data_IF_653035538689
#
_entry.id   IF_653035538689
#
_cell.length_a   1.000
_cell.length_b   1.000
_cell.length_c   1.000
_cell.angle_alpha   90.00
_cell.angle_beta   90.00
_cell.angle_gamma   90.00
#
_symmetry.space_group_name_H-M   'P 1'
#
loop_
_entity.id
_entity.type
_entity.pdbx_description
1 polymer ?
#
# COMPACT_ATOMS: atom_id res chain seq x y z
N UNK A 1 34.68 4.44 6.17
CA UNK A 1 35.29 2.82 6.36
C UNK A 1 33.83 1.66 5.69
N UNK A 2 33.13 1.68 6.92
CA UNK A 2 31.69 1.04 6.73
C UNK A 2 31.08 1.50 5.76
N UNK A 3 30.61 2.74 4.89
CA UNK A 3 30.27 3.17 4.21
C UNK A 3 30.64 3.46 3.32
N UNK A 4 31.98 3.35 2.97
CA UNK A 4 33.16 2.83 1.56
C UNK A 4 33.19 1.84 1.36
N UNK A 5 33.24 0.79 2.30
CA UNK A 5 33.19 -0.73 1.28
C UNK A 5 31.75 -1.13 1.21
N UNK A 6 30.45 -0.45 1.79
CA UNK A 6 28.96 -0.46 1.16
C UNK A 6 28.87 0.14 -0.10
N UNK A 7 29.42 1.65 -0.71
CA UNK A 7 29.84 2.51 -1.50
C UNK A 7 30.83 1.52 -2.82
N UNK A 8 31.74 0.93 -2.35
CA UNK A 8 32.13 -0.38 -3.27
C UNK A 8 31.42 -1.80 -3.21
N UNK A 9 30.98 -2.26 -2.91
CA UNK A 9 29.74 -3.01 -2.67
C UNK A 9 28.35 -2.66 -3.65
N UNK A 10 28.12 -1.82 -3.41
CA UNK A 10 26.64 -0.93 -4.17
C UNK A 10 27.50 -0.18 -6.00
N UNK A 11 28.42 -0.66 -6.09
CA UNK A 11 29.30 -0.25 -7.12
C UNK A 11 30.03 -1.55 -8.04
N UNK A 12 29.66 -2.57 -7.59
CA UNK A 12 29.87 -3.88 -8.58
C UNK A 12 29.75 -3.76 -10.07
N UNK A 13 30.57 -3.92 -10.92
CA UNK A 13 30.05 -4.36 -12.85
C UNK A 13 28.22 -5.21 -12.44
N UNK A 14 27.89 -5.55 -11.10
CA UNK A 14 27.63 -6.21 -11.00
C UNK A 14 26.31 -5.88 -9.95
N UNK A 15 24.62 -5.72 -10.33
CA UNK A 15 23.82 -5.23 -9.35
C UNK A 15 22.81 -6.40 -8.66
N UNK A 16 23.67 -7.38 -7.97
CA UNK A 16 23.34 -8.64 -7.35
C UNK A 16 21.84 -8.44 -6.58
N UNK A 17 22.15 -7.47 -5.71
CA UNK A 17 21.64 -7.15 -4.46
C UNK A 17 20.05 -6.63 -5.13
N UNK A 18 20.05 -5.48 -6.06
CA UNK A 18 19.13 -5.52 -7.01
C UNK A 18 18.20 -5.96 -7.42
N UNK A 19 19.28 -6.88 -8.36
CA UNK A 19 18.43 -8.19 -9.32
C UNK A 19 17.91 -8.83 -8.16
N UNK A 20 18.25 -9.18 -7.41
CA UNK A 20 17.58 -10.59 -6.17
C UNK A 20 16.35 -9.82 -5.61
N UNK A 21 16.24 -8.18 -5.37
CA UNK A 21 14.98 -7.85 -4.63
C UNK A 21 13.80 -8.07 -5.36
N UNK A 22 14.28 -7.53 -6.37
CA UNK A 22 13.39 -7.25 -7.45
C UNK A 22 12.75 -9.03 -8.06
N UNK A 23 13.57 -9.75 -8.22
CA UNK A 23 12.99 -11.07 -8.31
C UNK A 23 11.92 -11.35 -6.90
N UNK A 24 12.62 -10.89 -6.28
CA UNK A 24 12.11 -11.75 -4.65
C UNK A 24 10.70 -10.55 -4.53
N UNK A 25 10.39 -9.17 -4.82
CA UNK A 25 9.07 -8.74 -5.34
C UNK A 25 8.38 -9.12 -5.76
N UNK A 26 8.83 -9.63 -7.56
CA UNK A 26 7.85 -10.75 -8.36
C UNK A 26 7.28 -11.56 -7.63
N UNK A 27 8.23 -12.50 -7.15
CA UNK A 27 7.63 -13.86 -6.08
C UNK A 27 6.86 -13.33 -5.29
N UNK A 28 7.05 -13.07 -4.50
CA UNK A 28 6.47 -12.34 -3.37
C UNK A 28 4.60 -12.04 -3.86
N UNK A 29 5.18 -11.24 -4.87
CA UNK A 29 3.63 -10.82 -5.39
C UNK A 29 2.49 -11.57 -6.18
N UNK A 30 3.35 -12.47 -6.67
CA UNK A 30 2.49 -13.68 -7.38
C UNK A 30 2.08 -14.30 -5.84
N UNK A 31 2.99 -14.97 -5.34
CA UNK A 31 2.74 -16.04 -4.27
C UNK A 31 1.21 -15.87 -3.72
N UNK A 32 1.40 -14.06 -2.77
CA UNK A 32 0.54 -13.70 -1.79
C UNK A 32 -0.68 -13.07 -2.74
N UNK A 33 -0.82 -12.37 -3.94
CA UNK A 33 -1.59 -12.28 -4.85
C UNK A 33 -2.72 -13.56 -5.12
N UNK A 34 -1.81 -15.06 -5.54
CA UNK A 34 -2.62 -16.27 -6.04
C UNK A 34 -2.94 -16.69 -4.04
N UNK A 35 -2.30 -16.79 -2.92
CA UNK A 35 -2.81 -17.54 -1.94
C UNK A 35 -4.09 -16.53 -1.62
N UNK A 36 -3.88 -15.21 -1.95
CA UNK A 36 -5.17 -14.42 -1.50
C UNK A 36 -6.68 -14.82 -2.46
N UNK A 37 -6.67 -14.47 -3.73
CA UNK A 37 -7.31 -14.98 -4.55
C UNK A 37 -7.51 -16.60 -4.40
N UNK A 38 -7.44 -17.26 -3.74
CA UNK A 38 -7.60 -18.72 -3.30
C UNK A 38 -8.29 -18.49 -2.10
N UNK A 39 -8.12 -18.04 -1.06
CA UNK A 39 -8.76 -17.86 0.36
C UNK A 39 -9.98 -17.14 -0.14
N UNK A 40 -10.25 -15.97 -1.06
CA UNK A 40 -11.48 -15.55 -0.92
C UNK A 40 -12.39 -15.99 -1.50
N UNK A 41 -12.04 -17.00 -2.44
CA UNK A 41 -12.50 -17.73 -3.82
C UNK A 41 -12.96 -18.76 -2.43
N UNK A 42 -12.27 -19.41 -1.91
CA UNK A 42 -12.87 -20.54 -0.69
C UNK A 42 -14.00 -20.18 -0.02
N UNK A 43 -13.47 -18.53 0.86
CA UNK A 43 -14.39 -18.36 1.21
C UNK A 43 -15.48 -17.19 0.48
N UNK A 44 -15.76 -17.23 -0.43
CA UNK A 44 -17.12 -17.11 -1.37
C UNK A 44 -17.70 -18.05 -1.54
N UNK A 45 -17.43 -19.45 -2.00
CA UNK A 45 -17.95 -20.80 -2.08
C UNK A 45 -18.56 -20.98 -0.82
N UNK A 46 -18.05 -20.84 0.63
CA UNK A 46 -18.99 -21.70 1.30
C UNK A 46 -19.67 -20.28 2.00
N UNK A 47 -19.93 -19.32 1.60
CA UNK A 47 -21.11 -18.33 1.46
C UNK A 47 -22.24 -18.11 0.76
N UNK A 48 -21.82 -18.80 -0.23
CA UNK A 48 -22.76 -18.64 -1.32
C UNK A 48 -24.16 -20.00 -0.85
N UNK A 49 -23.77 -20.77 -0.16
CA UNK A 49 -24.29 -21.83 0.12
C UNK A 49 -25.40 -21.39 1.24
N UNK A 50 -25.40 -20.01 1.78
CA UNK A 50 -26.22 -19.62 2.67
C UNK A 50 -26.89 -18.45 3.05
N UNK A 51 -26.34 -17.56 2.63
CA UNK A 51 -27.36 -15.97 1.96
C UNK A 51 -27.00 -15.01 0.86
N UNK A 52 -28.35 -14.51 0.52
CA UNK A 52 -28.31 -13.74 -0.60
C UNK A 52 -27.30 -11.86 0.21
N UNK A 53 -25.95 -12.39 -0.26
CA UNK A 53 -25.25 -10.89 0.20
C UNK A 53 -25.38 -9.99 -1.28
N UNK A 54 -25.08 -8.76 -1.19
CA UNK A 54 -25.05 -7.70 -2.12
C UNK A 54 -24.14 -8.23 -3.62
N UNK A 55 -24.91 -8.91 -4.13
CA UNK A 55 -23.36 -9.47 -5.24
C UNK A 55 -23.53 -8.58 -6.28
N UNK A 56 -24.19 -7.50 -6.07
CA UNK A 56 -23.64 -6.26 -6.93
C UNK A 56 -22.44 -5.81 -6.45
N UNK A 57 -22.37 -5.37 -4.94
CA UNK A 57 -21.21 -4.76 -4.53
C UNK A 57 -19.99 -5.70 -4.64
N UNK A 58 -19.63 -7.00 -4.28
CA UNK A 58 -18.64 -8.10 -4.71
C UNK A 58 -18.56 -7.68 -6.05
N UNK A 59 -19.15 -7.92 -6.94
CA UNK A 59 -18.54 -7.62 -8.44
C UNK A 59 -18.39 -6.59 -9.20
N UNK A 60 -18.41 -5.62 -8.18
CA UNK A 60 -17.99 -4.13 -8.50
C UNK A 60 -16.64 -4.19 -7.92
N UNK A 61 -16.03 -4.67 -7.09
CA UNK A 61 -15.03 -4.54 -6.24
C UNK A 61 -14.08 -5.81 -6.93
N UNK A 62 -14.58 -6.89 -7.71
CA UNK A 62 -13.95 -7.69 -8.19
C UNK A 62 -13.17 -7.21 -9.85
N UNK A 63 -13.77 -6.18 -10.61
CA UNK A 63 -13.71 -5.91 -11.38
C UNK A 63 -12.80 -4.73 -11.44
N UNK A 64 -13.26 -3.86 -10.30
CA UNK A 64 -11.98 -2.85 -9.80
C UNK A 64 -10.63 -3.38 -9.21
N UNK A 65 -10.75 -4.35 -9.08
CA UNK A 65 -9.26 -5.20 -8.12
C UNK A 65 -8.61 -5.86 -9.57
N UNK A 66 -9.27 -6.58 -10.87
CA UNK A 66 -8.90 -6.68 -11.54
C UNK A 66 -8.48 -5.89 -12.84
N UNK A 67 -8.96 -4.67 -12.80
CA UNK A 67 -8.72 -3.44 -13.92
C UNK A 67 -7.14 -2.76 -13.02
N UNK A 68 -7.42 -2.57 -11.46
CA UNK A 68 -6.01 -2.20 -10.81
C UNK A 68 -4.64 -2.95 -10.67
N UNK A 69 -5.29 -4.28 -11.44
CA UNK A 69 -3.62 -5.25 -11.47
C UNK A 69 -3.64 -5.42 -12.63
N UNK A 70 -4.53 -5.31 -13.87
CA UNK A 70 -4.22 -5.26 -15.48
C UNK A 70 -3.37 -3.66 -15.62
N UNK A 71 -3.97 -3.02 -15.08
CA UNK A 71 -3.50 -1.62 -15.07
C UNK A 71 -1.75 -1.15 -14.22
N UNK A 72 -1.69 -1.98 -13.70
CA UNK A 72 -0.41 -1.98 -12.87
C UNK A 72 0.73 -3.18 -13.61
N UNK A 73 -0.05 -3.69 -13.77
CA UNK A 73 1.04 -4.72 -14.94
C UNK A 73 1.60 -4.64 -16.28
N UNK A 74 0.20 -3.60 -16.86
CA UNK A 74 0.71 -2.98 -17.89
C UNK A 74 1.96 -1.98 -18.10
N UNK A 75 1.37 -1.21 -16.89
CA UNK A 75 2.48 -0.14 -17.01
C UNK A 75 3.97 -0.15 -16.20
N UNK A 76 4.07 -1.63 -15.80
CA UNK A 76 5.42 -1.89 -14.90
C UNK A 76 5.58 -3.33 -16.07
N UNK A 77 5.10 -3.57 -16.86
CA UNK A 77 5.71 -4.18 -17.91
C UNK A 77 6.38 -3.66 -19.00
N UNK A 78 5.25 -2.60 -19.56
CA UNK A 78 5.62 -1.23 -19.88
C UNK A 78 7.61 -0.99 -19.45
N UNK A 79 7.54 -0.37 -18.30
CA UNK A 79 8.55 -0.14 -17.86
C UNK A 79 9.85 -0.96 -17.98
N UNK A 80 9.77 -2.05 -17.69
CA UNK A 80 10.41 -3.52 -17.78
C UNK A 80 11.15 -3.91 -19.27
N UNK A 81 10.29 -3.43 -20.07
CA UNK A 81 10.17 -4.03 -21.47
C UNK A 81 11.26 -2.06 -21.88
N UNK A 82 10.73 -1.31 -21.58
CA UNK A 82 11.60 0.20 -22.18
C UNK A 82 13.05 -0.34 -21.55
N UNK A 83 13.01 -0.17 -20.50
CA UNK A 83 14.36 -0.65 -20.06
C UNK A 83 15.39 -1.29 -20.13
N UNK A 84 14.58 -2.65 -20.46
CA UNK A 84 15.27 -3.87 -21.53
C UNK A 84 15.99 -3.35 -22.80
N UNK A 85 14.98 -2.96 -22.89
CA UNK A 85 15.21 -2.56 -24.93
C UNK A 85 16.46 -1.60 -24.87
N UNK A 86 15.98 -0.15 -24.37
CA UNK A 86 17.30 0.99 -23.71
C UNK A 86 18.98 0.01 -23.66
N UNK A 87 19.22 -0.96 -22.83
CA UNK A 87 20.15 -1.48 -22.37
C UNK A 87 20.40 -2.56 -23.43
N UNK A 88 19.62 -3.87 -24.37
CA UNK A 88 19.89 -4.17 -25.10
C UNK A 88 20.64 -3.07 -26.50
N UNK A 89 19.73 -1.70 -26.72
CA UNK A 89 20.51 -1.40 -27.73
C UNK A 89 21.68 -0.58 -27.33
N UNK A 90 21.96 -0.29 -26.22
CA UNK A 90 23.59 -0.04 -25.73
C UNK A 90 24.66 -1.52 -26.05
N UNK A 91 24.15 -2.05 -25.69
CA UNK A 91 24.75 -2.94 -25.54
C UNK A 91 25.34 -4.01 -27.59
N UNK A 92 24.21 -4.22 -28.13
CA UNK A 92 24.48 -4.09 -29.28
C UNK A 92 25.61 -2.96 -30.36
N UNK A 93 24.64 -1.91 -30.04
CA UNK A 93 25.86 -0.57 -30.66
C UNK A 93 27.20 -0.57 -29.93
N UNK A 94 27.65 -0.77 -28.73
CA UNK A 94 28.89 -1.01 -28.21
C UNK A 94 30.00 -2.38 -27.88
N UNK A 95 29.11 -3.61 -28.09
CA UNK A 95 29.65 -4.48 -28.41
C UNK A 95 29.56 -5.85 -29.30
N UNK A 96 29.67 -5.24 -30.74
CA UNK A 96 29.37 -5.76 -31.52
C UNK A 96 29.51 -7.37 -31.65
N UNK A 97 30.62 -7.98 -31.27
CA UNK A 97 31.43 -8.84 -31.60
C UNK A 97 31.24 -10.01 -30.62
N UNK A 98 30.25 -10.41 -29.69
CA UNK A 98 30.21 -11.30 -28.79
C UNK A 98 28.93 -11.54 -28.25
N UNK A 99 27.77 -10.84 -28.27
CA UNK A 99 26.36 -10.97 -27.82
C UNK A 99 25.43 -11.36 -28.24
N UNK A 100 25.55 -11.49 -29.66
CA UNK A 100 24.34 -11.58 -31.12
C UNK A 100 23.89 -13.32 -30.51
N UNK A 101 24.25 -14.16 -30.27
CA UNK A 101 24.70 -15.52 -29.92
C UNK A 101 23.83 -15.79 -28.45
N UNK A 102 23.88 -14.76 -27.52
CA UNK A 102 23.49 -15.22 -26.58
C UNK A 102 21.57 -14.92 -26.39
N UNK A 103 21.60 -16.66 -25.72
CA UNK A 103 20.02 -16.84 -25.28
C UNK A 103 19.19 -15.56 -24.63
N UNK A 104 17.86 -15.52 -25.11
CA UNK A 104 17.04 -14.67 -24.13
C UNK A 104 17.31 -14.85 -22.75
N UNK A 105 17.38 -15.74 -22.11
CA UNK A 105 17.37 -15.58 -20.57
C UNK A 105 18.78 -15.19 -20.60
N UNK A 106 19.68 -15.50 -20.68
CA UNK A 106 21.05 -15.17 -20.65
C UNK A 106 20.86 -13.37 -20.68
N UNK A 107 20.37 -12.94 -21.98
CA UNK A 107 20.46 -11.33 -21.82
C UNK A 107 19.73 -10.45 -20.94
N UNK A 108 18.43 -11.13 -20.63
CA UNK A 108 17.55 -10.99 -19.53
C UNK A 108 18.42 -11.22 -17.99
N UNK A 109 19.12 -11.91 -17.71
CA UNK A 109 19.59 -11.81 -16.93
C UNK A 109 20.80 -11.14 -16.18
N UNK A 110 21.71 -10.64 -17.30
CA UNK A 110 22.64 -9.84 -17.96
C UNK A 110 22.41 -8.59 -17.68
N UNK A 111 21.00 -8.18 -18.32
CA UNK A 111 20.52 -6.79 -18.28
C UNK A 111 19.86 -6.56 -16.95
N UNK A 112 19.27 -7.38 -16.09
CA UNK A 112 19.01 -7.40 -14.78
C UNK A 112 20.46 -6.87 -13.68
N UNK A 113 20.99 -7.75 -13.95
CA UNK A 113 22.59 -7.60 -12.91
C UNK A 113 22.90 -6.15 -13.50
N UNK A 114 23.20 -5.98 -14.79
CA UNK A 114 23.72 -4.16 -15.07
C UNK A 114 22.97 -2.96 -14.87
N UNK A 115 21.64 -3.21 -14.82
CA UNK A 115 20.77 -2.33 -14.76
C UNK A 115 20.47 -1.99 -13.27
N UNK A 116 19.98 -0.41 -13.27
CA UNK A 116 19.77 0.45 -11.98
C UNK A 116 18.33 0.75 -11.92
N UNK A 117 17.87 -0.75 -12.36
CA UNK A 117 16.26 -1.00 -12.30
C UNK A 117 15.65 0.17 -11.15
N UNK A 118 15.65 -0.32 -9.71
CA UNK A 118 15.20 0.27 -8.28
C UNK A 118 15.34 1.89 -8.56
N UNK A 119 16.48 2.23 -8.65
CA UNK A 119 17.51 3.27 -8.51
C UNK A 119 16.44 4.29 -9.96
N UNK A 120 16.74 3.87 -11.29
CA UNK A 120 15.72 4.31 -12.44
C UNK A 120 14.34 4.51 -12.15
N UNK A 121 13.74 3.91 -11.86
CA UNK A 121 12.31 3.43 -11.66
C UNK A 121 11.71 4.50 -10.00
N UNK A 122 12.54 4.96 -9.05
CA UNK A 122 12.71 5.80 -8.07
C UNK A 122 12.68 6.84 -8.42
N UNK A 123 13.99 7.00 -8.99
CA UNK A 123 14.12 8.70 -9.98
C UNK A 123 13.19 9.38 -10.79
N UNK A 124 12.43 8.33 -11.54
CA UNK A 124 11.30 8.65 -12.89
C UNK A 124 9.81 8.77 -11.96
N UNK A 125 9.75 8.64 -10.39
CA UNK A 125 9.19 8.94 -9.69
C UNK A 125 9.33 10.85 -9.15
N UNK A 126 10.21 11.22 -9.39
CA UNK A 126 10.69 12.67 -8.67
C UNK A 126 11.30 13.13 -9.94
N UNK A 127 11.58 12.74 -10.83
CA UNK A 127 12.47 13.24 -11.85
C UNK A 127 12.03 15.00 -12.30
N UNK A 128 10.05 15.37 -12.15
CA UNK A 128 9.95 16.79 -12.72
C UNK A 128 8.91 16.82 -11.41
N UNK A 129 8.63 18.39 -11.77
CA UNK A 129 7.33 18.86 -10.85
C UNK A 129 6.51 18.36 -10.64
N UNK A 130 5.60 17.91 -11.66
CA UNK A 130 4.42 16.83 -12.08
C UNK A 130 4.49 15.38 -11.41
N UNK A 131 5.67 14.59 -11.76
CA UNK A 131 5.83 13.19 -11.77
C UNK A 131 6.02 13.44 -10.16
N UNK A 132 6.49 14.55 -9.24
CA UNK A 132 6.76 14.35 -8.00
C UNK A 132 5.37 15.11 -7.41
N UNK A 133 4.88 15.62 -7.58
CA UNK A 133 3.40 15.74 -6.87
C UNK A 133 2.59 14.80 -7.30
N UNK A 134 2.46 14.05 -8.17
CA UNK A 134 1.52 12.88 -8.64
C UNK A 134 2.12 11.84 -7.17
N UNK A 135 3.30 11.65 -7.65
CA UNK A 135 4.15 10.26 -6.20
C UNK A 135 3.68 10.66 -4.82
N UNK A 136 3.52 11.87 -4.84
CA UNK A 136 4.15 12.36 -3.35
C UNK A 136 2.00 11.97 -2.82
N UNK A 137 0.77 12.56 -3.67
CA UNK A 137 -0.69 11.93 -3.48
C UNK A 137 -0.63 10.90 -3.63
N UNK A 138 0.11 10.05 -4.33
CA UNK A 138 0.24 8.75 -4.50
C UNK A 138 0.41 7.89 -2.74
N UNK A 139 1.67 8.09 -2.43
CA UNK A 139 2.38 7.83 -1.21
C UNK A 139 0.98 8.45 -0.02
N UNK A 140 0.82 9.37 -0.66
CA UNK A 140 -0.11 9.64 0.93
C UNK A 140 -1.84 8.95 1.05
N UNK A 141 -1.81 9.04 -0.63
CA UNK A 141 -2.84 7.81 -0.74
C UNK A 141 -2.71 6.20 0.40
N UNK A 142 -1.59 5.96 -0.21
CA UNK A 142 -1.12 4.77 0.67
C UNK A 142 -1.12 5.02 1.74
N UNK A 143 -0.43 6.08 2.39
CA UNK A 143 -0.70 6.23 4.12
C UNK A 143 -1.88 5.93 4.31
N UNK A 144 -2.83 7.00 3.70
CA UNK A 144 -4.12 6.65 4.38
C UNK A 144 -4.78 5.60 4.19
N UNK A 145 -4.34 4.50 3.20
CA UNK A 145 -5.40 3.01 3.01
C UNK A 145 -4.79 1.96 4.14
N UNK A 146 -3.84 2.63 4.41
CA UNK A 146 -2.96 1.89 5.21
C UNK A 146 -3.17 2.04 6.82
N UNK A 147 -3.91 2.94 7.30
CA UNK A 147 -4.26 3.39 8.37
C UNK A 147 -5.82 2.65 8.23
N UNK A 148 -6.75 2.99 7.59
CA UNK A 148 -8.40 2.37 7.13
C UNK A 148 -8.00 0.74 7.08
N UNK A 149 -7.60 -0.02 6.48
CA UNK A 149 -6.83 -1.33 6.64
C UNK A 149 -6.72 -1.55 8.29
N UNK A 150 -5.59 -0.61 8.77
CA UNK A 150 -5.56 -1.41 10.10
C UNK A 150 -6.24 -1.22 10.85
N UNK A 151 -7.39 -0.10 10.41
CA UNK A 151 -8.48 0.27 11.39
C UNK A 151 -9.88 -1.33 11.28
N UNK A 152 -10.02 -1.12 9.82
CA UNK A 152 -11.04 -1.92 9.54
C UNK A 152 -10.66 -3.57 9.70
N UNK A 153 -9.51 -3.96 10.28
CA UNK A 153 -8.67 -5.33 11.17
C UNK A 153 -8.96 -5.58 12.12
N UNK A 154 -9.06 -4.48 12.94
CA UNK A 154 -8.92 -4.42 14.72
C UNK A 154 -11.11 -4.32 14.49
N UNK A 155 -11.67 -3.58 13.63
CA UNK A 155 -13.14 -2.95 14.10
C UNK A 155 -13.33 -5.08 13.61
N UNK A 156 -13.51 -5.22 12.89
CA UNK A 156 -13.44 -6.95 12.28
C UNK A 156 -13.07 -8.02 13.31
N UNK A 157 -12.40 -7.58 14.34
CA UNK A 157 -11.16 -8.69 14.90
C UNK A 157 -10.40 -9.67 14.26
N UNK A 158 -9.99 -9.09 12.75
CA UNK A 158 -9.13 -9.87 12.39
C UNK A 158 -6.87 -10.30 13.30
N UNK A 159 -6.98 -11.35 12.82
CA UNK A 159 -5.71 -11.86 13.73
C UNK A 159 -4.43 -11.33 12.72
N UNK A 160 -3.52 -10.57 13.11
CA UNK A 160 -2.10 -10.25 12.04
C UNK A 160 -2.04 -11.45 11.66
N UNK A 161 -2.02 -12.94 11.54
CA UNK A 161 -1.81 -13.59 10.36
C UNK A 161 -2.74 -13.78 9.52
N UNK A 162 -3.50 -13.32 9.41
CA UNK A 162 -4.87 -13.07 7.94
C UNK A 162 -4.47 -11.87 7.89
N UNK A 163 -4.05 -10.87 8.75
CA UNK A 163 -3.35 -9.72 7.67
C UNK A 163 -2.30 -9.51 7.05
N UNK A 164 -1.41 -10.53 7.78
CA UNK A 164 0.05 -10.05 7.17
C UNK A 164 0.09 -10.37 5.81
N UNK A 165 -0.60 -11.49 4.93
CA UNK A 165 -0.47 -11.60 3.79
C UNK A 165 -1.00 -9.89 2.57
N UNK A 166 -1.90 -9.10 3.26
CA UNK A 166 -2.57 -8.13 2.55
C UNK A 166 -1.35 -6.79 2.99
N UNK A 167 -0.79 -7.13 4.01
CA UNK A 167 0.27 -6.25 4.44
C UNK A 167 1.39 -5.64 3.76
N UNK A 168 2.25 -7.23 3.28
CA UNK A 168 2.71 -7.40 2.70
C UNK A 168 2.54 -7.00 0.83
N UNK A 169 1.28 -7.06 0.93
CA UNK A 169 0.86 -7.39 -0.30
C UNK A 169 0.75 -5.28 -0.58
N UNK A 170 0.57 -4.61 0.17
CA UNK A 170 0.37 -3.30 0.19
C UNK A 170 1.59 -2.84 -0.14
N UNK A 171 2.62 -3.05 0.56
CA UNK A 171 3.84 -3.08 0.24
C UNK A 171 4.41 -3.00 -1.10
N UNK A 172 4.15 -4.42 -1.64
CA UNK A 172 4.68 -4.30 -3.02
C UNK A 172 3.63 -4.10 -4.48
N UNK A 173 2.66 -4.10 -3.82
CA UNK A 173 1.56 -3.50 -4.93
C UNK A 173 0.64 -2.48 -4.57
N UNK A 174 -0.04 -2.00 -5.93
CA UNK A 174 -0.99 -0.34 -5.70
C UNK A 174 -1.69 -0.96 -4.40
N UNK A 175 -2.03 0.46 -4.05
CA UNK A 175 -2.85 0.32 -2.52
C UNK A 175 -3.96 -0.30 -2.80
N UNK A 176 -4.46 0.75 -4.18
CA UNK A 176 -6.18 0.38 -4.29
C UNK A 176 -6.22 -0.97 -4.26
N UNK A 177 -5.46 -1.97 -5.28
CA UNK A 177 -5.55 -3.39 -5.46
C UNK A 177 -5.64 -4.07 -4.14
N UNK A 178 -5.09 -3.86 -3.56
CA UNK A 178 -5.07 -4.66 -1.54
C UNK A 178 -6.08 -4.32 -1.09
N UNK A 179 -6.61 -2.65 -1.18
CA UNK A 179 -7.44 -2.45 -0.78
C UNK A 179 -9.28 -2.94 -0.95
N UNK A 180 -9.04 -3.07 -2.08
CA UNK A 180 -10.03 -4.29 -2.54
C UNK A 180 -10.50 -5.04 -2.12
N UNK A 181 -8.72 -5.72 -2.29
CA UNK A 181 -9.27 -7.55 -1.48
C UNK A 181 -9.18 -7.63 -0.27
N UNK A 182 -9.03 -6.78 0.90
CA UNK A 182 -9.59 -6.62 1.80
C UNK A 182 -10.75 -6.20 2.25
N UNK A 183 -11.73 -5.28 1.50
CA UNK A 183 -12.88 -5.08 1.43
C UNK A 183 -13.63 -6.48 0.89
N UNK A 184 -13.25 -6.90 0.10
CA UNK A 184 -13.46 -8.32 -0.38
C UNK A 184 -13.67 -9.59 0.58
N UNK A 185 -12.44 -9.45 1.27
CA UNK A 185 -12.34 -10.18 2.91
C UNK A 185 -13.33 -10.19 3.53
N UNK A 186 -13.69 -8.78 4.19
CA UNK A 186 -14.83 -8.22 4.75
C UNK A 186 -16.03 -8.39 4.31
N UNK A 187 -16.48 -8.28 3.10
CA UNK A 187 -18.10 -8.90 2.76
C UNK A 187 -18.11 -10.01 2.60
N UNK A 188 -17.18 -11.02 3.00
CA UNK A 188 -16.66 -12.64 2.74
C UNK A 188 -16.73 -12.74 4.27
N UNK A 189 -16.49 -12.78 4.73
CA UNK A 189 -16.86 -12.64 6.52
C UNK A 189 -18.01 -13.04 7.07
N UNK A 190 -18.27 -14.55 7.79
CA UNK A 190 -19.16 -14.69 7.77
C UNK A 190 -19.95 -14.02 8.80
N UNK A 191 -21.56 -13.30 8.79
CA UNK A 191 -22.11 -12.98 10.16
C UNK A 191 -21.32 -13.13 11.05
N UNK A 192 -21.23 -12.37 12.22
CA UNK A 192 -20.73 -11.98 13.39
C UNK A 192 -22.24 -13.09 14.14
N UNK A 193 -22.53 -14.02 14.09
CA UNK A 193 -23.69 -14.53 14.27
C UNK A 193 -23.79 -14.42 15.85
N UNK A 194 -25.19 -13.59 16.64
CA UNK A 194 -25.24 -13.35 17.53
C UNK A 194 -25.51 -14.53 18.38
N UNK A 195 -23.79 -15.03 19.13
CA UNK A 195 -23.94 -15.68 20.27
C UNK A 195 -24.41 -15.78 21.70
N UNK A 196 -25.52 -15.34 21.45
CA UNK A 196 -26.96 -15.37 22.80
C UNK A 196 -27.76 -16.49 22.47
N UNK A 197 -27.55 -17.04 21.30
CA UNK A 197 -27.99 -18.32 20.87
C UNK A 197 -27.77 -20.01 21.69
N UNK A 198 -26.42 -19.71 22.13
CA UNK A 198 -26.49 -20.69 23.07
C UNK A 198 -26.63 -20.42 24.80
N UNK A 199 -28.24 -20.90 24.40
CA UNK A 199 -29.14 -21.07 25.69
C UNK A 199 -28.48 -21.98 26.70
N UNK A 200 -27.55 -22.00 27.53
CA UNK A 200 -27.36 -22.39 28.78
C UNK A 200 -28.82 -22.88 29.12
N UNK A 201 -28.77 -24.36 28.60
CA UNK A 201 -29.77 -25.22 29.03
C UNK A 201 -30.41 -25.32 30.63
N UNK A 202 -31.44 -24.65 31.06
CA UNK A 202 -31.83 -24.73 32.47
C UNK A 202 -30.58 -25.19 33.39
N UNK A 203 -30.38 -24.62 34.45
CA UNK A 203 -30.62 -24.97 36.37
C UNK A 203 -31.74 -23.42 36.39
N UNK A 204 -32.60 -24.56 37.17
CA UNK A 204 -33.54 -23.84 38.14
C UNK A 204 -32.71 -23.33 39.29
N UNK A 205 -33.15 -21.85 39.80
CA UNK A 205 -33.39 -21.78 40.85
C UNK A 205 -34.15 -20.16 41.03
N UNK A 206 -35.09 -20.80 41.30
CA UNK A 206 -36.23 -19.80 41.69
C UNK A 206 -36.21 -18.84 43.09
N UNK A 207 -35.78 -17.65 43.12
CA UNK A 207 -35.72 -16.85 44.27
C UNK A 207 -36.05 -14.88 43.85
N UNK A 208 -37.55 -14.98 44.05
CA UNK A 208 -37.93 -13.73 44.29
C UNK A 208 -37.24 -12.66 45.34
N UNK A 209 -36.99 -11.69 44.76
CA UNK A 209 -36.98 -10.27 45.85
C UNK A 209 -37.24 -8.69 44.52
N UNK A 210 -37.85 -7.88 45.23
CA UNK A 210 -38.91 -6.69 44.64
C UNK A 210 -38.06 -5.72 44.68
N UNK A 211 -37.82 -4.54 43.66
CA UNK A 211 -37.85 -3.41 43.36
C UNK A 211 -38.53 -2.91 44.60
N UNK A 212 -37.94 -1.31 44.70
CA UNK A 212 -37.56 0.03 43.66
C UNK A 212 -35.94 1.15 44.48
N UNK A 213 -35.48 1.67 43.50
CA UNK A 213 -34.97 2.82 44.09
C UNK A 213 -34.71 3.79 42.75
N UNK A 214 -35.26 4.56 42.29
CA UNK A 214 -34.12 5.67 41.08
C UNK A 214 -33.27 6.12 42.38
N UNK A 215 -31.87 6.28 41.98
CA UNK A 215 -31.17 7.48 42.33
C UNK A 215 -30.69 7.86 41.21
N UNK A 216 -30.43 9.09 41.04
CA UNK A 216 -29.67 9.66 39.72
C UNK A 216 -28.58 10.21 40.69
N UNK A 217 -27.31 9.23 40.75
CA UNK A 217 -26.24 9.93 40.64
C UNK A 217 -25.61 9.57 39.62
N UNK A 218 -24.78 10.73 39.70
CA UNK A 218 -24.28 11.79 38.58
C UNK A 218 -23.53 10.34 37.49
N UNK A 219 -23.57 9.79 36.68
CA UNK A 219 -22.75 9.08 35.72
C UNK A 219 -20.97 9.71 35.64
N UNK A 220 -20.57 9.41 36.55
CA UNK A 220 -19.06 10.20 36.11
C UNK A 220 -19.17 8.69 35.47
N UNK A 221 -18.75 9.66 33.72
CA UNK A 221 -17.92 8.56 32.80
C UNK A 221 -16.80 8.29 33.39
N UNK A 222 -16.58 6.84 34.04
CA UNK A 222 -14.77 6.50 34.17
C UNK A 222 -13.91 7.55 33.13
N UNK A 223 -13.37 8.11 32.98
CA UNK A 223 -11.97 8.42 32.71
C UNK A 223 -11.31 7.14 32.31
N UNK A 224 -11.99 6.58 31.17
CA UNK A 224 -10.67 5.77 30.25
C UNK A 224 -8.98 5.67 30.81
N UNK A 225 -8.43 5.43 31.74
CA UNK A 225 -7.09 6.03 31.44
C UNK A 225 -6.91 5.36 30.09
N UNK A 226 -6.42 6.34 29.70
CA UNK A 226 -5.68 6.07 28.04
C UNK A 226 -4.27 5.10 28.09
N UNK A 227 -4.66 3.80 27.52
CA UNK A 227 -3.56 3.36 27.33
C UNK A 227 -2.16 3.85 27.20
N UNK A 228 -1.35 3.53 28.15
CA UNK A 228 -0.28 4.66 28.03
C UNK A 228 0.83 4.49 27.18
N UNK A 229 0.44 3.21 26.18
CA UNK A 229 0.92 3.11 25.18
C UNK A 229 0.21 3.05 23.61
N UNK A 230 -0.56 3.77 23.65
CA UNK A 230 -1.31 4.62 22.32
C UNK A 230 -0.45 5.38 21.84
N UNK A 231 0.69 5.07 20.97
CA UNK A 231 0.79 6.80 20.57
C UNK A 231 0.29 6.89 19.98
N UNK A 232 -0.17 8.52 19.74
CA UNK A 232 -1.07 9.16 18.63
C UNK A 232 -0.64 8.84 17.06
N UNK A 233 -1.13 8.21 15.95
CA UNK A 233 -1.33 8.13 14.82
C UNK A 233 -0.24 9.29 13.91
N UNK A 234 -0.96 10.52 14.62
CA UNK A 234 -0.29 11.18 14.13
C UNK A 234 1.61 11.77 13.60
N UNK A 235 2.10 11.41 14.88
CA UNK A 235 3.66 11.18 15.34
C UNK A 235 4.08 10.58 13.67
N UNK A 236 3.55 9.28 13.49
CA UNK A 236 4.39 8.18 12.21
C UNK A 236 3.86 9.54 11.35
N UNK A 237 2.38 10.07 10.75
CA UNK A 237 1.87 10.92 9.72
C UNK A 237 2.76 11.49 9.05
N UNK A 238 3.14 12.92 10.59
CA UNK A 238 3.95 13.95 10.09
C UNK A 238 4.98 13.47 9.90
N UNK A 239 5.90 12.41 10.37
CA UNK A 239 7.27 11.95 9.73
C UNK A 239 6.93 11.47 8.22
N UNK A 240 6.04 10.84 8.13
CA UNK A 240 5.89 10.74 7.02
C UNK A 240 6.04 11.28 5.92
N UNK A 241 4.92 12.43 6.01
CA UNK A 241 4.82 13.44 5.12
C UNK A 241 6.24 14.79 5.29
N UNK A 242 7.00 14.76 6.12
CA UNK A 242 8.08 15.35 6.28
C UNK A 242 8.97 14.69 5.46
N UNK A 243 9.53 13.49 5.34
CA UNK A 243 10.43 12.85 4.23
C UNK A 243 9.63 12.51 2.86
N UNK A 244 8.66 12.54 2.35
CA UNK A 244 7.94 12.83 1.72
C UNK A 244 8.18 13.84 0.79
N UNK A 245 8.17 15.20 1.59
CA UNK A 245 8.45 16.63 1.52
C UNK A 245 9.83 16.71 0.65
N UNK A 246 11.11 16.05 1.52
CA UNK A 246 12.54 16.50 1.31
C UNK A 246 13.10 15.47 0.32
N UNK A 247 11.80 14.14 0.01
CA UNK A 247 12.72 13.50 -1.37
C UNK A 247 12.99 13.74 -2.06
N UNK A 248 12.30 14.82 -2.69
CA UNK A 248 12.71 15.20 -4.20
C UNK A 248 14.50 16.06 -4.27
N UNK A 249 14.25 16.59 -2.69
CA UNK A 249 15.79 17.21 -3.09
C UNK A 249 16.87 16.73 -2.80
N UNK A 250 16.81 15.69 -2.53
CA UNK A 250 17.78 14.54 -2.29
C UNK A 250 18.08 13.33 -3.61
N UNK A 251 17.42 13.88 -4.85
CA UNK A 251 17.17 12.44 -5.81
C UNK A 251 18.83 12.83 -6.82
N UNK A 252 19.46 14.22 -6.44
CA UNK A 252 20.61 13.50 -7.18
C UNK A 252 21.98 12.93 -6.09
N UNK A 253 21.58 13.08 -4.93
CA UNK A 253 22.29 12.63 -3.68
C UNK A 253 22.61 11.04 -3.79
N UNK A 254 23.10 10.80 -2.70
CA UNK A 254 23.80 8.65 -2.37
C UNK A 254 22.57 8.70 -1.94
N UNK A 255 21.84 9.59 -0.68
CA UNK A 255 21.18 9.51 -0.16
C UNK A 255 19.40 8.99 -0.35
N UNK A 256 19.42 9.22 -1.64
CA UNK A 256 17.85 8.89 -2.00
C UNK A 256 17.13 7.60 -2.38
N UNK A 257 18.23 6.79 -2.54
CA UNK A 257 17.80 5.32 -2.07
C UNK A 257 17.38 4.82 -0.81
N UNK A 258 18.34 5.05 -0.01
CA UNK A 258 18.28 5.15 1.52
C UNK A 258 16.72 5.77 2.22
N UNK A 259 16.37 7.16 1.67
CA UNK A 259 15.31 7.86 2.38
C UNK A 259 14.07 7.30 1.92
N UNK A 260 14.25 6.36 0.30
CA UNK A 260 12.99 6.28 -0.80
C UNK A 260 12.86 4.79 0.19
N UNK A 261 13.74 3.74 0.52
CA UNK A 261 13.46 2.67 1.74
C UNK A 261 12.85 2.71 2.89
N UNK A 262 13.57 3.99 3.82
CA UNK A 262 12.71 4.53 4.56
C UNK A 262 11.28 4.99 4.75
N UNK A 263 11.20 5.55 3.52
CA UNK A 263 9.73 5.98 3.09
C UNK A 263 8.48 4.72 2.99
N UNK A 264 9.07 3.32 2.49
CA UNK A 264 8.45 1.93 2.53
C UNK A 264 8.38 1.59 3.84
N UNK A 265 9.60 1.78 4.86
CA UNK A 265 9.60 1.01 5.88
C UNK A 265 8.50 1.78 6.85
N UNK A 266 8.31 3.23 6.48
CA UNK A 266 7.46 3.94 7.62
C UNK A 266 6.15 3.67 7.24
N UNK A 267 5.69 3.28 5.68
CA UNK A 267 4.18 2.70 5.56
C UNK A 267 3.92 1.23 6.00
N UNK A 268 5.01 0.52 6.75
CA UNK A 268 4.61 -0.38 7.29
C UNK A 268 3.68 0.28 9.10
N UNK A 269 4.37 1.24 9.93
CA UNK A 269 4.05 1.61 10.83
C UNK A 269 2.49 1.32 11.31
N UNK A 270 1.34 1.66 10.11
CA UNK A 270 0.15 1.78 10.38
C UNK A 270 -0.23 0.11 11.02
N UNK A 271 0.16 -0.76 10.50
CA UNK A 271 -0.23 -2.19 10.93
C UNK A 271 0.35 -2.60 12.54
N UNK A 272 1.76 -1.94 12.83
CA UNK A 272 2.21 -2.56 14.36
C UNK A 272 1.20 -1.71 15.26
N UNK A 273 1.01 -0.63 15.14
CA UNK A 273 0.48 1.07 16.18
C UNK A 273 -0.86 0.10 16.66
N UNK A 274 -0.72 -0.06 17.59
CA UNK A 274 -2.62 0.05 18.37
C UNK A 274 -3.36 1.44 18.18
N UNK A 275 -3.56 2.17 17.41
CA UNK A 275 -4.44 2.80 16.65
C UNK A 275 -5.45 2.62 18.20
N UNK A 276 -5.75 3.99 18.93
CA UNK A 276 -6.76 3.79 19.31
C UNK A 276 -8.40 3.53 19.07
N UNK A 277 -9.69 3.19 19.06
CA UNK A 277 -10.96 2.87 18.76
C UNK A 277 -11.43 4.69 18.58
N UNK A 278 -10.71 5.46 18.60
CA UNK A 278 -10.73 6.86 18.12
C UNK A 278 -10.73 7.20 16.66
N UNK A 279 -12.18 7.34 16.31
CA UNK A 279 -12.48 7.83 14.74
C UNK A 279 -11.96 8.98 14.48
N UNK A 280 -11.68 9.66 15.83
CA UNK A 280 -10.87 11.18 15.26
C UNK A 280 -9.75 11.32 15.43
N UNK A 281 -8.72 9.98 15.59
CA UNK A 281 -7.70 10.17 15.44
C UNK A 281 -7.16 9.85 14.27
N UNK A 282 -8.58 8.77 13.33
CA UNK A 282 -8.06 8.89 12.09
C UNK A 282 -8.19 9.97 10.69
N UNK A 283 -9.15 10.78 11.42
CA UNK A 283 -9.45 11.51 10.47
C UNK A 283 -8.91 12.92 10.32
N UNK A 284 -7.79 12.82 11.73
CA UNK A 284 -6.91 13.74 11.83
C UNK A 284 -6.03 13.71 11.50
N UNK A 285 -5.58 12.38 11.58
CA UNK A 285 -4.31 11.79 10.69
C UNK A 285 -4.48 11.82 8.90
N UNK A 286 -5.89 11.63 8.56
CA UNK A 286 -6.12 11.66 6.92
C UNK A 286 -6.21 12.65 6.61
N UNK A 287 -6.79 14.02 7.43
CA UNK A 287 -6.56 15.39 7.44
C UNK A 287 -5.09 15.93 7.23
N UNK A 288 -4.09 15.59 7.80
CA UNK A 288 -3.09 16.32 8.09
C UNK A 288 -2.35 15.29 7.02
N UNK A 289 -2.03 14.63 6.50
CA UNK A 289 -1.79 13.81 5.32
C UNK A 289 -2.54 14.47 4.02
N UNK A 290 -3.61 14.59 3.92
CA UNK A 290 -4.15 15.49 3.09
C UNK A 290 -3.93 16.83 2.52
N UNK A 291 -3.73 17.46 3.82
CA UNK A 291 -3.27 18.87 3.99
C UNK A 291 -2.05 19.03 3.30
N UNK A 292 -0.84 18.26 4.43
CA UNK A 292 0.64 17.91 3.82
C UNK A 292 0.54 18.17 2.16
N UNK A 293 -0.12 16.86 1.04
CA UNK A 293 -0.05 16.55 -0.02
C UNK A 293 -0.97 17.84 -0.80
N UNK A 294 -2.16 18.90 -0.49
CA UNK A 294 -1.95 20.13 -0.79
C UNK A 294 -1.40 20.90 -0.74
N UNK A 295 -0.36 21.12 0.84
CA UNK A 295 0.54 22.02 0.59
C UNK A 295 1.72 21.78 -0.29
N UNK A 296 1.93 20.79 -0.37
CA UNK A 296 2.63 20.20 -1.38
C UNK A 296 2.82 20.63 -2.53
N UNK A 297 1.20 20.32 -2.99
CA UNK A 297 0.85 20.66 -4.04
C UNK A 297 0.71 22.48 -4.73
N UNK A 298 0.17 22.83 -3.20
CA UNK A 298 0.58 24.42 -3.57
C UNK A 298 1.83 25.10 -3.30
N UNK A 299 3.21 24.53 -2.74
CA UNK A 299 4.58 24.94 -3.06
C UNK A 299 4.79 24.55 -4.13
N UNK A 300 5.10 23.55 -4.72
CA UNK A 300 5.19 22.87 -6.34
C UNK A 300 5.02 23.67 -7.56
N UNK A 301 3.14 23.90 -7.24
CA UNK A 301 2.43 24.37 -7.81
C UNK A 301 3.00 26.25 -8.65
N UNK A 302 3.62 26.98 -7.86
CA UNK A 302 4.54 27.92 -7.81
C UNK A 302 5.41 27.80 -9.08
N UNK A 303 4.33 27.60 -10.92
CA UNK A 303 5.21 27.35 -11.57
C UNK A 303 4.31 26.39 -12.65
N UNK A 304 2.88 25.83 -12.18
CA UNK A 304 2.39 24.58 -13.12
C UNK A 304 1.11 24.97 -13.27
N UNK A 305 0.63 24.93 -14.04
CA UNK A 305 -0.92 24.70 -14.45
C UNK A 305 -1.22 23.37 -14.24
N UNK A 306 -3.05 23.50 -13.88
CA UNK A 306 -3.57 22.28 -13.80
C UNK A 306 -3.65 21.55 -14.59
N UNK A 307 -3.72 22.09 -15.57
CA UNK A 307 -3.64 21.16 -17.11
C UNK A 307 -1.46 20.38 -17.62
N UNK A 308 -1.01 21.28 -16.56
CA UNK A 308 0.19 20.83 -17.22
C UNK A 308 0.50 19.10 -15.83
N UNK A 309 -0.14 19.42 -14.58
CA UNK A 309 -0.32 18.24 -14.04
C UNK A 309 -0.91 17.16 -14.51
N UNK A 310 -2.19 17.58 -14.73
CA UNK A 310 -2.78 16.25 -15.69
C UNK A 310 -2.41 15.92 -17.40
N UNK A 311 -1.87 16.55 -18.01
CA UNK A 311 -0.90 16.08 -18.28
C UNK A 311 0.33 15.10 -17.97
N UNK A 312 0.38 15.57 -17.24
CA UNK A 312 1.75 14.48 -16.19
C UNK A 312 1.69 13.20 -16.02
N UNK A 313 -0.06 13.20 -15.71
CA UNK A 313 -0.84 11.90 -16.18
C UNK A 313 -0.58 11.01 -16.85
N UNK A 314 -0.16 11.71 -18.51
CA UNK A 314 -0.47 11.19 -19.84
C UNK A 314 1.10 11.16 -20.45
N UNK A 315 2.13 12.16 -20.12
CA UNK A 315 3.34 12.12 -20.55
C UNK A 315 4.16 11.91 -19.58
N UNK A 316 3.58 11.68 -18.40
CA UNK A 316 4.70 11.13 -17.28
C UNK A 316 5.71 9.76 -17.46
N UNK A 317 6.79 9.65 -16.59
CA UNK A 317 7.06 7.76 -17.29
C UNK A 317 6.00 6.95 -16.31
N UNK A 318 6.11 5.83 -16.63
CA UNK A 318 5.13 4.67 -16.79
C UNK A 318 5.21 4.44 -14.92
N UNK A 319 6.13 4.33 -14.65
CA UNK A 319 6.47 4.75 -13.12
C UNK A 319 5.35 5.52 -11.97
N UNK A 320 5.22 6.67 -12.87
CA UNK A 320 4.57 7.83 -12.51
C UNK A 320 2.90 7.57 -12.80
N UNK A 321 2.66 7.29 -14.15
CA UNK A 321 1.57 6.65 -14.47
C UNK A 321 0.77 5.34 -13.03
N UNK A 322 1.45 4.46 -13.34
CA UNK A 322 1.06 3.22 -12.19
C UNK A 322 0.73 3.99 -10.84
N UNK A 323 1.67 5.02 -10.65
CA UNK A 323 0.68 5.07 -8.98
C UNK A 323 0.06 6.15 -9.54
N UNK A 324 -0.33 6.91 -10.12
CA UNK A 324 -1.23 8.09 -10.40
C UNK A 324 -2.68 7.27 -10.78
N UNK A 325 -2.56 6.25 -11.38
CA UNK A 325 -3.52 5.32 -11.61
C UNK A 325 -3.77 4.41 -10.68
N UNK A 326 -3.48 3.58 -9.16
CA UNK A 326 -3.58 3.68 -8.31
C UNK A 326 -3.95 4.49 -7.60
N UNK A 327 -3.71 5.76 -7.37
CA UNK A 327 -4.21 6.75 -6.42
C UNK A 327 -5.63 6.70 -7.01
N UNK A 328 -6.19 7.50 -8.27
CA UNK A 328 -7.62 7.45 -9.02
C UNK A 328 -8.36 6.35 -8.57
N UNK A 329 -8.14 5.11 -9.22
CA UNK A 329 -8.34 3.82 -8.56
C UNK A 329 -8.70 3.60 -6.75
N UNK A 330 -8.17 3.67 -6.22
CA UNK A 330 -8.05 4.09 -4.71
C UNK A 330 -9.24 5.10 -4.25
N UNK A 331 -9.18 6.18 -4.72
CA UNK A 331 -10.73 7.30 -4.62
C UNK A 331 -11.59 6.52 -4.85
N UNK A 332 -11.75 6.12 -5.73
CA UNK A 332 -13.10 5.14 -6.81
C UNK A 332 -13.48 4.18 -5.51
N UNK A 333 -12.30 3.50 -5.08
CA UNK A 333 -12.40 1.88 -3.94
C UNK A 333 -13.28 2.88 -2.59
N UNK A 334 -12.53 4.02 -1.97
CA UNK A 334 -13.28 4.86 -1.35
C UNK A 334 -14.78 5.32 -0.94
N UNK A 335 -14.74 5.34 -2.63
CA UNK A 335 -16.44 6.05 -2.52
C UNK A 335 -17.42 4.92 -2.88
N UNK A 336 -17.12 3.58 -3.16
CA UNK A 336 -17.89 2.04 -2.76
C UNK A 336 -17.70 1.49 -1.80
N UNK A 337 -16.66 1.92 -0.36
CA UNK A 337 -16.70 1.12 0.74
C UNK A 337 -17.66 2.00 1.90
#
# INVERSE_FOLDING_TARGET
MAFDTLTLLSHPKSNYIGTTLFLAYIAFALYFTTSIALSLYRQKKAVTDNASRDAHQTRSLVILALFSFITLSYHMSSFLLQSFLRWNLHQDFFYSNGSANASFGTKVWKWMLESTLFEDFAKELVRDGPSTIWTQISLSATWFWNLVLAREARTHGLSAGTMAPYIVLSQILPVSFTATLVLLHLQLLPPKGDSKGLKKVDSKTKGYSKSPKKDESKLKRPIKKDDPGAMSAMIPTVLFSTVLLVLPSFKQSGYFMPIVLFTRLLLLIPHRYRMGKSTDDLISSGMLAAGFAVANVGLLKKGYTVGQLSRGLRTGGESVKALSWDAIIGLVVAALA
#
